data_IF_530518163675
#
_entry.id   IF_530518163675
#
_cell.length_a   1.000
_cell.length_b   1.000
_cell.length_c   1.000
_cell.angle_alpha   90.00
_cell.angle_beta   90.00
_cell.angle_gamma   90.00
#
_symmetry.space_group_name_H-M   'P 1'
#
loop_
_entity.id
_entity.type
_entity.pdbx_description
1 polymer ?
#
# COMPACT_ATOMS: atom_id res chain seq x y z
N UNK A 1 15.40 5.83 11.73
CA UNK A 1 16.41 4.63 10.81
C UNK A 1 17.09 4.47 9.68
N UNK A 2 18.24 4.13 9.60
CA UNK A 2 18.95 4.18 8.43
C UNK A 2 19.04 2.38 7.68
N UNK A 3 18.50 2.30 6.68
CA UNK A 3 18.51 1.12 5.91
C UNK A 3 19.38 0.09 6.04
N UNK A 4 20.80 1.21 4.90
CA UNK A 4 21.88 0.56 4.57
C UNK A 4 22.88 0.14 5.85
N UNK A 5 22.63 1.05 7.54
CA UNK A 5 23.36 0.73 8.53
C UNK A 5 22.89 -0.68 9.37
N UNK A 6 21.67 -0.44 9.59
CA UNK A 6 20.50 -1.79 9.73
C UNK A 6 21.04 -2.96 9.15
N UNK A 7 20.53 -2.99 7.74
CA UNK A 7 20.94 -4.30 6.92
C UNK A 7 22.21 -4.35 7.44
N UNK A 8 23.41 -3.76 6.89
CA UNK A 8 24.98 -3.86 6.81
C UNK A 8 24.88 -4.93 8.72
N UNK A 9 24.04 -4.38 9.84
CA UNK A 9 24.78 -4.61 10.91
C UNK A 9 23.99 -6.61 10.64
N UNK A 10 22.48 -6.53 10.43
CA UNK A 10 22.30 -7.73 10.36
C UNK A 10 22.71 -8.83 9.75
N UNK A 11 23.23 -8.33 8.85
CA UNK A 11 24.25 -9.51 7.59
C UNK A 11 25.19 -9.89 8.33
N UNK A 12 26.02 -8.97 8.93
CA UNK A 12 26.85 -9.23 9.47
C UNK A 12 27.06 -9.92 11.43
N UNK A 13 26.03 -9.87 11.64
CA UNK A 13 25.50 -10.72 12.66
C UNK A 13 24.72 -11.96 12.55
N UNK A 14 24.27 -11.97 11.27
CA UNK A 14 23.51 -13.34 10.38
C UNK A 14 22.50 -13.37 11.04
N UNK A 15 21.90 -12.36 11.80
CA UNK A 15 20.36 -12.09 12.17
C UNK A 15 19.50 -11.76 11.04
N UNK A 16 18.00 -11.76 11.14
CA UNK A 16 16.92 -10.94 10.33
C UNK A 16 16.71 -10.54 11.20
N UNK A 17 16.33 -9.17 10.52
CA UNK A 17 15.59 -7.34 11.41
C UNK A 17 14.71 -7.71 12.00
N UNK A 18 14.83 -7.56 12.92
CA UNK A 18 13.20 -7.05 13.58
C UNK A 18 13.19 -6.39 14.34
N UNK A 19 12.10 -5.14 13.65
CA UNK A 19 11.75 -3.69 14.02
C UNK A 19 11.05 -3.34 15.20
N UNK A 20 11.93 -2.81 16.16
CA UNK A 20 11.49 -2.52 17.24
C UNK A 20 10.44 -1.36 17.14
N UNK A 21 10.31 -0.76 16.39
CA UNK A 21 9.41 0.40 16.70
C UNK A 21 7.97 -0.16 15.69
N UNK A 22 7.82 -1.01 14.96
CA UNK A 22 6.51 -1.65 14.24
C UNK A 22 6.98 -2.94 14.90
N UNK A 23 6.52 -3.52 15.98
CA UNK A 23 6.72 -4.88 16.36
C UNK A 23 5.26 -5.56 16.00
N UNK A 24 5.91 -7.32 15.74
CA UNK A 24 5.06 -7.88 15.06
C UNK A 24 4.28 -8.63 16.29
N UNK A 25 3.45 -7.57 16.86
CA UNK A 25 2.30 -7.60 18.06
C UNK A 25 1.37 -7.14 17.81
N UNK A 26 0.11 -7.45 18.71
CA UNK A 26 -0.89 -6.37 18.49
C UNK A 26 -1.07 -4.97 18.35
N UNK A 27 0.03 -4.26 18.86
CA UNK A 27 0.02 -2.94 18.97
C UNK A 27 0.02 -2.24 17.55
N UNK A 28 1.05 -3.01 16.29
CA UNK A 28 0.65 -2.68 15.39
C UNK A 28 -0.10 -3.03 14.12
N UNK A 29 -1.13 -3.44 14.75
CA UNK A 29 -2.11 -4.10 14.28
C UNK A 29 -3.11 -2.86 14.88
N UNK A 30 -3.24 -3.18 15.71
CA UNK A 30 -4.28 -1.69 16.26
C UNK A 30 -5.34 -2.38 16.67
N UNK A 31 -5.74 -2.19 18.29
CA UNK A 31 -6.73 -2.60 18.90
C UNK A 31 -8.30 -2.97 18.99
N UNK A 32 -8.77 -2.12 17.96
CA UNK A 32 -10.12 -2.08 17.38
C UNK A 32 -10.58 -2.32 15.79
N UNK A 33 -9.57 -3.00 15.35
CA UNK A 33 -9.49 -3.24 14.29
C UNK A 33 -10.30 -4.56 14.18
N UNK A 34 -9.62 -6.03 15.04
CA UNK A 34 -10.59 -7.07 15.06
C UNK A 34 -10.94 -7.33 16.71
N UNK A 35 -12.21 -7.92 16.63
CA UNK A 35 -12.39 -8.59 17.97
C UNK A 35 -11.17 -9.30 18.38
N UNK A 36 -10.78 -9.27 19.94
CA UNK A 36 -9.65 -9.41 21.25
C UNK A 36 -9.53 -11.20 20.69
N UNK A 37 -10.09 -11.88 20.44
CA UNK A 37 -10.00 -13.28 20.02
C UNK A 37 -9.53 -13.56 18.78
N UNK A 38 -9.93 -12.58 17.40
CA UNK A 38 -8.91 -12.21 16.47
C UNK A 38 -7.79 -11.64 16.58
N UNK A 39 -7.23 -10.83 17.23
CA UNK A 39 -5.84 -10.66 17.43
C UNK A 39 -5.46 -11.11 18.12
N UNK A 40 -5.59 -12.19 19.34
CA UNK A 40 -4.85 -13.29 19.85
C UNK A 40 -4.39 -14.23 19.00
N UNK A 41 -4.98 -14.36 17.90
CA UNK A 41 -4.93 -15.40 16.74
C UNK A 41 -3.69 -15.15 15.47
N UNK A 42 -3.37 -13.55 15.72
CA UNK A 42 -2.38 -13.17 14.33
C UNK A 42 -1.03 -13.79 14.67
N UNK A 43 -0.71 -14.48 13.39
CA UNK A 43 0.69 -14.69 13.42
C UNK A 43 1.47 -13.84 12.81
N UNK A 44 2.52 -13.60 13.22
CA UNK A 44 3.21 -12.43 12.06
C UNK A 44 4.83 -13.61 11.23
N UNK A 45 4.81 -13.64 10.06
CA UNK A 45 5.42 -14.49 9.02
C UNK A 45 6.36 -13.79 8.00
N UNK A 46 7.63 -14.71 7.94
CA UNK A 46 8.07 -14.10 6.65
C UNK A 46 7.74 -14.51 5.36
N UNK A 47 8.14 -14.01 4.28
CA UNK A 47 7.97 -14.10 2.84
C UNK A 47 8.64 -15.78 2.98
N UNK A 48 9.77 -15.48 3.03
CA UNK A 48 10.65 -16.77 3.06
C UNK A 48 10.17 -18.24 4.36
N UNK A 49 9.45 -17.91 4.99
CA UNK A 49 8.58 -18.76 5.85
C UNK A 49 7.34 -19.75 5.13
N UNK A 50 7.01 -18.33 4.04
CA UNK A 50 5.76 -18.94 2.89
C UNK A 50 5.66 -19.34 1.95
N UNK A 51 7.05 -18.93 1.41
CA UNK A 51 7.30 -19.53 -0.37
C UNK A 51 8.62 -19.76 0.20
N UNK A 52 9.45 -20.60 -1.03
CA UNK A 52 11.03 -21.15 -1.06
C UNK A 52 11.60 -20.40 -1.86
N UNK A 53 11.20 -19.57 -3.19
CA UNK A 53 11.70 -18.30 -4.02
C UNK A 53 10.78 -16.75 -3.82
N UNK A 54 10.65 -16.04 -2.41
CA UNK A 54 10.48 -15.06 -2.51
C UNK A 54 10.72 -14.22 -3.54
N UNK A 55 9.96 -13.08 -4.17
CA UNK A 55 10.38 -11.73 -4.96
C UNK A 55 9.91 -10.65 -4.49
N UNK A 56 10.71 -9.48 -4.05
CA UNK A 56 9.68 -8.57 -4.08
C UNK A 56 9.05 -7.85 -5.19
N UNK A 57 9.60 -7.79 -6.32
CA UNK A 57 8.70 -7.62 -7.59
C UNK A 57 9.02 -8.74 -8.69
N UNK A 58 8.03 -9.11 -8.97
CA UNK A 58 7.66 -10.40 -10.48
C UNK A 58 7.51 -9.78 -11.67
N UNK A 59 8.19 -10.13 -12.83
CA UNK A 59 8.16 -9.23 -14.17
C UNK A 59 7.48 -7.95 -13.96
N UNK A 60 7.98 -7.29 -12.92
CA UNK A 60 7.84 -5.50 -12.98
C UNK A 60 6.32 -5.59 -12.06
N UNK A 61 6.27 -3.98 -11.56
CA UNK A 61 5.42 -3.43 -10.42
C UNK A 61 3.93 -3.14 -11.52
N UNK A 62 2.60 -4.01 -11.16
CA UNK A 62 1.41 -3.42 -11.29
C UNK A 62 0.56 -3.50 -11.16
N UNK A 63 -0.50 -2.62 -11.31
CA UNK A 63 -1.74 -2.25 -10.31
C UNK A 63 -2.42 -3.95 -10.32
N UNK A 64 -2.28 -4.84 -10.85
CA UNK A 64 -2.75 -6.33 -11.24
C UNK A 64 -2.05 -7.00 -9.51
N UNK A 65 -1.13 -6.52 -9.22
CA UNK A 65 -0.22 -7.34 -7.77
C UNK A 65 -1.36 -6.99 -6.81
N UNK A 66 -1.91 -5.86 -6.51
CA UNK A 66 -2.74 -5.91 -5.66
C UNK A 66 -3.94 -5.87 -4.91
N UNK A 67 -4.19 -7.31 -4.17
CA UNK A 67 -5.26 -7.28 -4.12
C UNK A 67 -5.81 -7.03 -2.55
N UNK A 68 -6.80 -6.26 -2.28
CA UNK A 68 -7.21 -5.85 -0.76
C UNK A 68 -7.74 -6.76 -0.04
N UNK A 69 -7.13 -6.98 1.11
CA UNK A 69 -7.28 -7.82 2.41
C UNK A 69 -8.62 -7.44 3.31
N UNK A 70 -9.01 -7.33 4.20
CA UNK A 70 -9.74 -7.01 4.98
C UNK A 70 -9.97 -5.92 6.38
N UNK A 71 -8.47 -4.82 5.50
CA UNK A 71 -8.80 -3.57 5.97
C UNK A 71 -9.02 -2.83 5.10
N UNK A 72 -9.97 -1.75 5.77
CA UNK A 72 -10.60 -0.47 4.84
C UNK A 72 -9.88 0.47 3.95
N UNK A 73 -8.73 0.06 4.00
CA UNK A 73 -7.29 1.02 3.04
C UNK A 73 -8.02 1.32 1.49
N UNK A 74 -8.76 0.64 1.47
CA UNK A 74 -9.14 0.88 -0.37
C UNK A 74 -8.27 2.19 -0.94
N UNK A 75 -8.97 3.29 -0.48
CA UNK A 75 -8.24 4.97 -0.64
C UNK A 75 -7.32 4.43 -0.98
N UNK A 76 -6.49 4.04 0.08
CA UNK A 76 -4.43 4.15 -0.17
C UNK A 76 -3.86 2.68 -1.69
N UNK A 77 -4.69 1.55 -1.52
CA UNK A 77 -4.55 0.87 -2.26
C UNK A 77 -4.90 1.99 -4.00
N UNK A 78 -6.41 2.16 -3.69
CA UNK A 78 -6.86 2.63 -5.47
C UNK A 78 -5.77 3.63 -5.58
N UNK A 79 -4.84 4.94 -4.63
CA UNK A 79 -3.57 5.46 -5.07
C UNK A 79 -2.80 4.59 -5.67
N UNK A 80 -2.25 3.41 -4.63
CA UNK A 80 -0.80 2.95 -5.53
C UNK A 80 -1.44 2.04 -6.93
N UNK A 81 -2.26 1.71 -7.23
CA UNK A 81 -2.56 1.48 -8.35
C UNK A 81 -2.73 2.13 -9.38
N UNK A 82 -2.86 3.55 -9.36
CA UNK A 82 -2.65 4.48 -9.98
C UNK A 82 -0.89 4.96 -10.30
N UNK A 83 -0.34 4.67 -9.07
CA UNK A 83 1.13 5.07 -9.13
C UNK A 83 1.62 3.73 -9.68
N UNK A 84 1.58 2.24 -9.99
CA UNK A 84 2.05 1.77 -10.35
C UNK A 84 1.90 2.31 -12.25
N UNK A 85 1.44 2.78 -12.84
CA UNK A 85 0.93 3.20 -13.96
C UNK A 85 2.41 4.32 -14.38
N UNK A 86 2.78 5.03 -12.85
CA UNK A 86 4.05 6.22 -13.51
C UNK A 86 5.38 5.37 -12.49
N UNK A 87 5.76 4.84 -13.57
CA UNK A 87 7.41 4.42 -13.06
C UNK A 87 8.18 5.46 -12.46
N UNK A 88 8.31 6.63 -13.14
CA UNK A 88 8.79 7.62 -12.29
C UNK A 88 9.14 8.14 -10.98
N UNK A 89 7.06 7.98 -10.26
CA UNK A 89 6.99 8.07 -9.10
C UNK A 89 7.34 6.90 -8.14
N UNK A 90 7.20 5.98 -9.06
CA UNK A 90 7.02 4.68 -8.27
C UNK A 90 8.06 4.12 -7.69
N UNK A 91 9.37 4.49 -8.61
CA UNK A 91 10.95 4.44 -8.13
C UNK A 91 11.27 5.24 -6.70
N UNK A 92 10.46 6.42 -6.51
CA UNK A 92 10.88 7.28 -5.45
C UNK A 92 10.41 6.26 -4.22
N UNK A 93 9.28 5.99 -4.47
CA UNK A 93 8.42 5.07 -3.24
C UNK A 93 8.80 3.64 -2.95
N UNK A 94 9.04 3.04 -4.18
CA UNK A 94 9.58 1.66 -3.77
C UNK A 94 11.46 1.89 -4.62
N UNK A 95 12.40 2.04 -3.72
CA UNK A 95 13.44 2.00 -4.13
C UNK A 95 14.46 0.01 -4.37
N UNK A 96 15.03 0.33 -5.62
CA UNK A 96 15.58 -1.04 -6.34
C UNK A 96 16.07 -1.50 -5.75
N UNK A 97 17.30 -0.90 -4.67
CA UNK A 97 18.66 -1.59 -3.95
C UNK A 97 18.10 -2.67 -2.70
N UNK A 98 16.97 -3.09 -3.55
CA UNK A 98 16.44 -4.56 -2.14
C UNK A 98 15.73 -5.25 -2.14
N UNK A 99 15.61 -6.67 -2.14
CA UNK A 99 15.25 -7.92 -2.34
C UNK A 99 15.36 -8.92 -1.43
N UNK A 100 15.25 -9.92 -1.98
CA UNK A 100 14.84 -11.36 -1.23
C UNK A 100 16.75 -12.02 -1.82
N UNK A 101 16.99 -11.59 -2.64
CA UNK A 101 17.83 -12.80 -3.31
C UNK A 101 19.20 -12.07 -2.99
N UNK A 102 20.10 -10.96 -2.93
CA UNK A 102 20.70 -10.14 -2.41
C UNK A 102 20.60 -9.49 -1.41
N UNK A 103 22.06 -9.85 -0.34
CA UNK A 103 22.04 -9.37 0.87
C UNK A 103 20.49 -9.01 1.85
N UNK A 104 20.19 -10.26 1.65
CA UNK A 104 18.73 -10.24 2.01
C UNK A 104 19.26 -10.52 4.16
N UNK A 105 17.90 -9.41 4.59
CA UNK A 105 18.29 -9.80 6.35
C UNK A 105 17.35 -9.15 6.87
N UNK A 106 16.03 -9.67 5.68
CA UNK A 106 14.70 -9.87 6.33
C UNK A 106 13.94 -7.77 6.74
N UNK A 107 14.71 -7.02 6.15
CA UNK A 107 14.87 -5.80 5.70
C UNK A 107 14.31 -5.01 5.03
N UNK A 108 13.58 -3.70 4.50
CA UNK A 108 12.91 -3.55 3.46
C UNK A 108 12.71 -1.67 4.26
N UNK A 109 12.59 -1.11 3.01
CA UNK A 109 12.15 -0.02 3.22
C UNK A 109 11.71 1.27 1.85
N UNK A 110 10.60 1.59 1.93
CA UNK A 110 9.82 2.49 1.21
C UNK A 110 9.90 3.98 1.67
N UNK A 111 10.06 4.77 0.82
CA UNK A 111 9.52 6.29 0.97
C UNK A 111 8.37 6.73 0.86
N UNK A 112 7.71 7.43 1.80
CA UNK A 112 6.64 8.63 1.59
C UNK A 112 6.76 10.02 1.54
N UNK A 113 6.19 10.67 1.10
CA UNK A 113 5.92 11.88 1.36
C UNK A 113 5.60 12.43 2.24
N UNK A 114 5.95 13.27 2.97
CA UNK A 114 5.16 13.60 4.59
C UNK A 114 5.88 15.58 4.51
N UNK A 115 4.47 16.39 4.47
CA UNK A 115 4.36 17.57 4.92
C UNK A 115 5.86 18.71 4.13
N UNK A 116 6.28 17.69 3.09
CA UNK A 116 7.26 18.76 2.50
C UNK A 116 8.63 17.90 2.35
N UNK A 117 8.96 16.81 2.82
CA UNK A 117 9.92 15.87 2.97
C UNK A 117 9.46 14.61 2.43
N UNK A 118 10.28 13.80 1.98
CA UNK A 118 10.56 12.64 1.99
C UNK A 118 10.86 11.89 3.38
N UNK A 119 10.04 10.51 3.73
CA UNK A 119 10.24 10.16 4.64
C UNK A 119 10.97 8.53 4.22
N UNK A 120 11.78 8.30 4.60
CA UNK A 120 12.53 6.52 4.46
C UNK A 120 11.80 6.13 5.57
N UNK A 121 10.99 5.05 5.29
CA UNK A 121 10.44 4.02 6.73
C UNK A 121 10.92 2.64 5.96
N UNK A 122 11.86 2.25 7.14
CA UNK A 122 12.17 1.02 7.41
C UNK A 122 11.39 -0.06 7.79
N UNK A 123 11.28 -1.29 7.08
CA UNK A 123 10.75 -2.26 8.04
C UNK A 123 11.21 -3.78 8.24
N UNK A 124 10.64 -4.93 9.04
CA UNK A 124 11.14 -5.42 8.77
C UNK A 124 10.13 -6.65 7.98
N UNK A 125 10.24 -7.66 6.97
CA UNK A 125 9.50 -8.30 6.30
C UNK A 125 8.07 -9.21 6.73
N UNK A 126 8.20 -8.88 8.25
CA UNK A 126 7.13 -9.79 9.01
C UNK A 126 5.67 -9.24 8.47
N UNK A 127 4.59 -10.19 8.11
CA UNK A 127 3.24 -9.82 7.63
C UNK A 127 2.65 -10.23 8.48
N UNK A 128 1.55 -9.63 9.19
CA UNK A 128 0.39 -10.30 9.74
C UNK A 128 -0.95 -11.36 8.79
N UNK A 129 -0.77 -12.41 9.47
CA UNK A 129 -2.37 -13.43 8.91
C UNK A 129 -2.89 -13.80 10.02
N UNK A 130 -3.87 -14.12 9.92
CA UNK A 130 -5.13 -14.68 10.64
C UNK A 130 -5.76 -15.76 9.66
N UNK A 131 -6.02 -17.11 10.57
CA UNK A 131 -5.95 -18.07 10.15
C UNK A 131 -5.70 -18.80 8.99
N UNK A 132 -4.29 -18.78 8.33
CA UNK A 132 -3.63 -18.95 7.33
C UNK A 132 -3.32 -17.60 6.30
N UNK A 133 -4.47 -17.17 6.26
CA UNK A 133 -4.66 -16.10 5.27
C UNK A 133 -4.03 -14.38 4.95
N UNK A 134 -3.67 -13.74 4.78
CA UNK A 134 -3.63 -12.57 4.87
C UNK A 134 -4.61 -11.45 5.36
N UNK A 135 -4.24 -10.81 6.16
CA UNK A 135 -5.17 -10.34 6.99
C UNK A 135 -5.08 -8.35 6.13
N UNK A 136 -3.94 -7.72 5.59
CA UNK A 136 -3.76 -7.30 4.76
C UNK A 136 -4.07 -7.07 3.34
N UNK A 137 -3.48 -6.36 2.42
CA UNK A 137 -3.32 -6.55 1.03
C UNK A 137 -2.09 -7.82 0.72
N UNK A 138 -2.54 -8.89 -0.10
CA UNK A 138 -1.62 -9.83 -0.54
C UNK A 138 -1.48 -9.50 -2.39
N UNK A 139 -0.41 -10.08 -2.55
CA UNK A 139 -0.16 -10.28 -4.18
C UNK A 139 -1.19 -11.33 -4.66
N UNK A 140 -1.12 -10.91 -6.19
CA UNK A 140 -1.69 -11.69 -6.87
C UNK A 140 -1.20 -13.36 -7.26
N UNK A 141 -0.13 -13.50 -7.29
CA UNK A 141 0.38 -14.17 -7.43
C UNK A 141 1.17 -14.18 -5.83
N UNK A 142 1.79 -15.93 -5.40
CA UNK A 142 2.18 -16.45 -4.34
C UNK A 142 3.70 -15.94 -3.58
N UNK A 143 4.52 -15.44 -4.77
CA UNK A 143 5.70 -15.19 -4.49
C UNK A 143 6.55 -14.04 -4.48
N UNK A 144 5.35 -12.58 -4.87
CA UNK A 144 5.29 -11.58 -4.85
C UNK A 144 5.47 -10.87 -3.90
N UNK A 145 5.97 -10.05 -3.18
CA UNK A 145 5.81 -9.41 -1.40
C UNK A 145 5.57 -7.65 -1.93
N UNK A 146 6.10 -6.93 -2.85
CA UNK A 146 5.79 -5.72 -2.66
C UNK A 146 4.84 -5.25 -1.99
N UNK A 147 3.19 -5.58 -2.49
CA UNK A 147 2.06 -4.88 -2.05
C UNK A 147 2.37 -4.81 -0.61
N UNK A 148 2.54 -5.89 -0.27
CA UNK A 148 2.40 -6.12 1.37
C UNK A 148 3.20 -5.45 2.28
N UNK A 149 4.36 -5.63 1.87
CA UNK A 149 5.35 -4.55 2.44
C UNK A 149 5.42 -2.85 2.17
N UNK A 150 4.89 -2.70 1.28
CA UNK A 150 4.40 -1.23 1.10
C UNK A 150 3.45 -0.81 2.12
N UNK A 151 2.38 -1.96 1.86
CA UNK A 151 1.23 -1.35 3.17
C UNK A 151 1.56 -1.45 4.54
N UNK A 152 2.65 -2.49 4.60
CA UNK A 152 2.91 -2.40 6.05
C UNK A 152 4.14 -0.85 6.56
N UNK A 153 4.94 -0.75 5.63
CA UNK A 153 5.68 0.56 5.76
C UNK A 153 4.45 1.58 6.08
N UNK A 154 3.34 1.69 4.92
CA UNK A 154 2.48 2.74 5.10
C UNK A 154 1.74 2.65 6.68
N UNK A 155 1.35 1.47 6.88
CA UNK A 155 0.96 1.32 8.39
C UNK A 155 1.96 2.15 9.59
N UNK A 156 3.19 1.50 9.49
CA UNK A 156 3.59 1.85 10.02
C UNK A 156 3.94 3.35 10.29
N UNK A 157 4.09 4.05 9.15
CA UNK A 157 3.75 5.26 9.11
C UNK A 157 3.09 6.44 9.62
N UNK A 158 1.95 5.56 9.51
CA UNK A 158 0.60 5.71 10.16
C UNK A 158 0.18 5.66 11.77
N UNK A 159 1.66 4.57 11.99
CA UNK A 159 1.42 3.97 13.69
C UNK A 159 0.83 2.58 13.66
N UNK A 160 0.25 2.31 13.36
CA UNK A 160 -0.87 0.84 13.19
C UNK A 160 -1.72 0.77 11.56
N UNK A 161 -2.30 -0.66 11.13
CA UNK A 161 -3.02 -1.04 10.39
C UNK A 161 -4.17 -0.27 10.75
N UNK A 162 -4.97 -0.27 11.61
CA UNK A 162 -6.34 0.20 11.96
C UNK A 162 -5.96 1.86 11.65
N UNK A 163 -4.81 2.36 11.81
CA UNK A 163 -5.05 3.66 11.27
C UNK A 163 -5.09 3.92 9.88
N UNK A 164 -5.02 3.00 9.12
CA UNK A 164 -5.39 2.84 7.41
C UNK A 164 -6.89 2.46 7.02
N UNK A 165 -7.74 2.40 8.39
CA UNK A 165 -9.19 1.91 7.79
C UNK A 165 -9.55 3.11 8.08
N UNK A 166 -10.31 3.47 6.32
CA UNK A 166 -11.12 4.15 6.38
C UNK A 166 -9.76 5.60 6.16
N UNK A 167 -9.90 6.85 4.99
CA UNK A 167 -8.89 7.74 4.77
C UNK A 167 -9.76 8.65 3.59
N UNK A 168 -8.74 9.42 3.02
CA UNK A 168 -8.80 10.44 1.57
C UNK A 168 -7.81 9.80 0.62
N UNK A 169 -8.69 9.02 -0.60
CA UNK A 169 -7.64 9.06 -1.86
C UNK A 169 -6.67 10.16 -2.16
N UNK A 170 -7.24 11.34 -1.94
CA UNK A 170 -6.48 12.79 -2.14
C UNK A 170 -5.55 12.80 -1.24
N UNK A 171 -4.92 11.66 0.26
CA UNK A 171 -4.07 11.87 1.02
C UNK A 171 -2.59 11.01 0.37
N UNK A 172 -3.32 9.81 -0.05
CA UNK A 172 -2.43 8.87 -0.17
C UNK A 172 -1.69 9.09 -1.70
N UNK A 173 -2.54 9.83 -2.35
CA UNK A 173 -2.26 10.39 -4.05
C UNK A 173 -0.90 11.86 -3.46
N UNK A 174 -1.04 12.50 -2.17
CA UNK A 174 0.03 13.09 -2.24
C UNK A 174 1.23 11.93 -1.25
N UNK A 175 1.02 11.66 -0.49
CA UNK A 175 1.99 10.81 0.53
C UNK A 175 3.05 10.03 -0.69
N UNK A 176 2.34 9.32 -1.55
CA UNK A 176 2.98 8.90 -3.24
C UNK A 176 4.02 9.76 -3.66
N UNK A 177 3.63 11.12 -3.89
CA UNK A 177 4.00 12.26 -5.16
C UNK A 177 4.43 13.37 -4.52
N UNK A 178 4.13 13.83 -3.42
CA UNK A 178 4.38 14.95 -2.93
C UNK A 178 4.05 16.11 -3.94
N UNK A 179 2.61 15.82 -4.97
CA UNK A 179 2.16 16.35 -5.70
C UNK A 179 1.09 17.31 -5.01
N UNK A 180 0.35 18.10 -6.11
CA UNK A 180 -1.13 18.71 -5.35
C UNK A 180 -1.69 18.06 -5.73
N UNK A 181 -2.96 17.99 -4.75
CA UNK A 181 -4.37 17.80 -5.35
C UNK A 181 -5.50 18.49 -6.11
N UNK A 182 -6.16 18.17 -6.75
CA UNK A 182 -7.74 18.30 -7.33
C UNK A 182 -8.79 17.66 -7.19
N UNK A 183 -9.88 17.93 -6.22
CA UNK A 183 -10.95 17.03 -6.27
C UNK A 183 -11.77 17.73 -7.52
N UNK A 184 -12.73 16.86 -8.01
CA UNK A 184 -13.62 16.94 -9.64
C UNK A 184 -15.04 16.58 -8.84
N UNK A 185 -16.01 17.15 -8.58
CA UNK A 185 -17.07 16.90 -7.80
C UNK A 185 -17.90 16.57 -9.56
N UNK A 186 -18.32 15.04 -8.88
CA UNK A 186 -19.05 14.43 -10.12
C UNK A 186 -20.69 14.57 -10.27
N UNK A 187 -21.03 15.12 -8.42
CA UNK A 187 -22.50 15.39 -9.20
C UNK A 187 -22.91 16.43 -9.65
N UNK A 188 -22.15 17.44 -9.78
CA UNK A 188 -22.45 18.63 -10.63
C UNK A 188 -21.28 19.52 -11.30
N UNK A 189 -20.47 18.24 -12.36
CA UNK A 189 -19.28 18.55 -12.77
C UNK A 189 -18.90 19.99 -14.12
N UNK A 190 -18.04 20.26 -13.75
CA UNK A 190 -17.54 21.46 -14.54
C UNK A 190 -17.72 20.78 -16.22
N UNK A 191 -18.01 22.27 -17.20
CA UNK A 191 -18.34 21.88 -19.08
C UNK A 191 -16.82 21.32 -18.93
N UNK A 192 -16.13 21.46 -18.25
CA UNK A 192 -14.58 21.38 -18.95
C UNK A 192 -13.89 19.69 -18.13
N UNK A 193 -15.33 19.09 -17.61
CA UNK A 193 -14.59 18.02 -16.90
C UNK A 193 -13.89 17.04 -18.20
N UNK A 194 -14.40 16.41 -19.11
CA UNK A 194 -13.31 15.91 -20.06
C UNK A 194 -12.06 16.06 -20.31
N UNK A 195 -12.35 17.37 -20.70
CA UNK A 195 -11.11 17.91 -21.13
C UNK A 195 -9.82 17.98 -19.73
N UNK A 196 -10.11 17.81 -18.84
CA UNK A 196 -9.32 18.39 -17.93
C UNK A 196 -8.70 16.71 -17.12
N UNK A 197 -9.85 15.63 -17.65
CA UNK A 197 -9.20 14.27 -17.61
C UNK A 197 -8.49 13.84 -18.69
N UNK A 198 -8.36 14.43 -19.75
CA UNK A 198 -7.62 13.88 -20.74
C UNK A 198 -6.35 15.32 -20.72
N UNK A 199 -6.17 15.91 -20.14
CA UNK A 199 -4.77 16.79 -19.67
C UNK A 199 -4.04 16.07 -18.73
N UNK A 200 -5.06 15.49 -17.75
CA UNK A 200 -4.06 14.86 -16.84
C UNK A 200 -3.60 13.61 -16.83
N UNK A 201 -4.19 12.96 -17.78
CA UNK A 201 -3.92 11.74 -18.34
C UNK A 201 -2.84 11.54 -19.40
N UNK A 202 -2.54 12.64 -20.21
CA UNK A 202 -1.49 13.32 -21.22
C UNK A 202 -0.53 14.21 -20.47
N UNK A 203 -1.17 14.56 -18.76
CA UNK A 203 0.12 14.70 -18.03
C UNK A 203 0.73 13.91 -16.86
N UNK A 204 -0.01 12.74 -17.31
CA UNK A 204 0.59 11.08 -16.07
C UNK A 204 0.55 11.40 -14.79
N UNK A 205 -1.14 12.12 -14.69
CA UNK A 205 -1.54 12.37 -13.00
C UNK A 205 -1.72 11.24 -12.52
N UNK A 206 -2.05 11.00 -11.77
CA UNK A 206 -2.52 9.83 -10.46
C UNK A 206 -3.65 10.20 -10.51
N UNK A 207 -4.77 9.39 -10.93
CA UNK A 207 -6.10 9.81 -10.96
C UNK A 207 -6.59 8.27 -9.97
N UNK A 208 -7.62 8.56 -8.94
CA UNK A 208 -8.86 7.91 -8.56
C UNK A 208 -10.30 8.29 -8.48
N UNK A 209 -10.76 7.51 -8.12
CA UNK A 209 -12.35 8.27 -7.86
C UNK A 209 -13.28 7.35 -7.08
N UNK A 210 -14.10 7.93 -6.05
CA UNK A 210 -14.63 7.25 -4.97
C UNK A 210 -15.97 7.10 -5.28
N UNK A 211 -16.62 6.29 -4.57
CA UNK A 211 -18.66 6.27 -4.55
C UNK A 211 -18.73 6.49 -3.13
N UNK A 212 -19.95 7.35 -2.84
CA UNK A 212 -20.50 7.84 -1.93
C UNK A 212 -21.14 6.88 -1.30
N UNK A 213 -20.73 6.36 0.30
CA UNK A 213 -21.71 5.19 0.68
C UNK A 213 -22.52 5.84 2.19
N UNK A 214 -23.33 6.17 2.84
CA UNK A 214 -24.13 6.44 4.30
C UNK A 214 -23.89 5.07 4.97
N UNK A 215 -23.70 4.22 4.67
CA UNK A 215 -23.28 3.07 5.57
C UNK A 215 -22.07 2.74 5.88
N UNK A 216 -21.86 2.24 7.01
CA UNK A 216 -20.43 1.67 7.88
C UNK A 216 -19.64 0.37 7.05
N UNK A 217 -20.49 0.03 6.26
CA UNK A 217 -20.03 -1.21 5.29
C UNK A 217 -20.29 -1.16 3.80
N UNK A 218 -19.31 -1.85 2.62
CA UNK A 218 -19.25 -1.78 1.79
C UNK A 218 -20.12 -2.78 1.15
N UNK A 219 -21.01 -2.08 -0.20
CA UNK A 219 -22.49 -2.87 -1.08
C UNK A 219 -21.92 -2.94 -2.18
N UNK A 220 -21.63 -3.77 -2.61
CA UNK A 220 -22.14 -4.12 -4.16
C UNK A 220 -23.23 -4.04 -4.67
N UNK A 221 -23.29 -3.28 -5.76
CA UNK A 221 -24.38 -3.29 -6.22
C UNK A 221 -24.94 -3.84 -7.67
N UNK A 222 -26.15 -4.11 -7.94
CA UNK A 222 -26.48 -4.75 -9.33
C UNK A 222 -25.39 -5.04 -10.49
N UNK A 223 -24.70 -3.70 -10.45
CA UNK A 223 -23.64 -3.19 -12.12
C UNK A 223 -22.09 -3.96 -11.63
N UNK A 224 -22.05 -4.53 -10.18
CA UNK A 224 -20.85 -4.67 -10.02
C UNK A 224 -19.96 -3.18 -9.33
N UNK A 225 -20.75 -2.18 -8.86
CA UNK A 225 -19.55 -1.34 -8.31
C UNK A 225 -20.01 -1.26 -6.99
N UNK A 226 -18.77 -1.28 -6.25
CA UNK A 226 -18.77 -0.95 -4.71
C UNK A 226 -19.02 0.46 -4.42
N UNK A 227 -20.65 0.71 -3.24
CA UNK A 227 -20.48 1.41 -2.61
C UNK A 227 -19.40 2.12 -1.56
N UNK A 228 -18.82 3.03 -1.09
CA UNK A 228 -18.07 3.75 0.05
C UNK A 228 -16.53 2.94 -0.44
N UNK A 229 -16.15 2.62 -1.59
CA UNK A 229 -14.87 2.53 -2.03
C UNK A 229 -14.08 3.17 -3.02
N UNK A 230 -13.05 3.51 -3.17
CA UNK A 230 -12.06 3.81 -3.94
C UNK A 230 -11.74 3.00 -4.85
N UNK A 231 -11.63 3.81 -6.29
CA UNK A 231 -10.95 3.19 -7.47
C UNK A 231 -10.28 3.84 -8.33
N UNK A 232 -9.27 2.95 -9.28
CA UNK A 232 -8.03 3.48 -9.76
C UNK A 232 -8.90 4.12 -10.97
N UNK A 233 -8.17 5.81 -11.33
CA UNK A 233 -8.51 5.44 -12.88
C UNK A 233 -7.73 5.32 -13.56
N UNK A 234 -7.54 4.89 -14.73
CA UNK A 234 -6.75 4.03 -15.24
C UNK A 234 -6.53 4.62 -16.78
N UNK A 235 -7.24 5.56 -16.96
CA UNK A 235 -6.66 6.20 -18.17
C UNK A 235 -7.89 7.27 -18.95
N UNK A 236 -8.12 7.98 -20.04
CA UNK A 236 -9.33 8.25 -20.26
C UNK A 236 -8.65 8.89 -21.69
N UNK A 237 -10.10 8.25 -22.44
CA UNK A 237 -10.05 8.33 -24.05
C UNK A 237 -11.67 8.42 -24.70
N UNK A 238 -11.60 9.56 -25.25
CA UNK A 238 -12.56 9.40 -26.36
C UNK A 238 -12.42 8.42 -27.59
N UNK A 239 -13.76 7.52 -27.87
CA UNK A 239 -13.82 6.29 -28.86
C UNK A 239 -14.33 7.10 -29.87
#
# INVERSE_FOLDING_TARGET
>A
QDFSHLQAQCLSQRLLFEDPTFPAHVSSIGLNLLPEDKLRRIQWKRPTELQRNPYLVVDGVSRFDIMQGEIGDCWMLAALGSLTLQKKFLENVLPKDQGFQDNYAGIFHFRFWQYGDWVDVVIDDRLPFLNGMYLSVHPRTSNEFWPSLLEKAYAKLRGSYQNLHGGYLSDALVDFTGGVQVQLPLKDPSPDLEEILKAADRSQCLMGCSTSSQLKRNIELKNGIVQGHAYTVTGAVRV
#
